data_IF_255458077929
#
_entry.id   IF_255458077929
#
_cell.length_a   1.000
_cell.length_b   1.000
_cell.length_c   1.000
_cell.angle_alpha   90.00
_cell.angle_beta   90.00
_cell.angle_gamma   90.00
#
_symmetry.space_group_name_H-M   'P 1'
#
loop_
_entity.id
_entity.type
_entity.pdbx_description
1 polymer ?
#
# COMPACT_ATOMS: atom_id res chain seq x y z
N UNK A 1 -3.56 -13.32 -13.15
CA UNK A 1 -2.42 -12.57 -12.95
C UNK A 1 -1.91 -13.56 -11.94
N UNK A 2 -0.10 -13.45 -12.75
CA UNK A 2 0.95 -14.48 -11.76
C UNK A 2 1.09 -13.78 -10.55
N UNK A 3 0.85 -14.53 -9.39
CA UNK A 3 1.40 -13.63 -7.79
C UNK A 3 2.43 -14.51 -6.91
N UNK A 4 3.15 -14.96 -7.96
CA UNK A 4 4.28 -15.97 -7.56
C UNK A 4 5.12 -15.00 -6.80
N UNK A 5 5.88 -13.96 -7.26
CA UNK A 5 6.41 -13.02 -6.71
C UNK A 5 5.70 -12.05 -5.24
N UNK A 6 4.75 -12.40 -5.52
CA UNK A 6 3.59 -11.15 -4.82
C UNK A 6 3.51 -11.93 -3.50
N UNK A 7 3.45 -10.93 -2.20
CA UNK A 7 3.28 -10.90 -0.86
C UNK A 7 1.64 -11.43 -0.20
N UNK A 8 2.10 -12.98 -0.14
CA UNK A 8 0.41 -13.38 0.42
C UNK A 8 -0.26 -12.21 1.02
N UNK A 9 -0.11 -11.61 2.07
CA UNK A 9 -1.41 -10.57 2.64
C UNK A 9 -1.90 -10.08 1.31
N UNK A 10 -0.98 -9.59 -0.04
CA UNK A 10 -1.90 -8.84 -0.75
C UNK A 10 -2.64 -9.55 -1.64
N UNK A 11 -2.04 -10.85 -2.00
CA UNK A 11 -3.23 -11.78 -2.76
C UNK A 11 -4.52 -12.27 -2.02
N UNK A 12 -4.55 -12.59 -0.38
CA UNK A 12 -5.91 -12.36 -0.04
C UNK A 12 -6.61 -10.95 0.01
N UNK A 13 -6.03 -10.08 0.36
CA UNK A 13 -6.15 -8.59 0.28
C UNK A 13 -7.22 -8.40 -1.17
N UNK A 14 -7.00 -8.94 -2.50
CA UNK A 14 -7.07 -9.13 -3.04
C UNK A 14 -8.34 -10.42 -3.60
N UNK A 15 -8.22 -11.28 -2.56
CA UNK A 15 -9.00 -12.34 -2.69
C UNK A 15 -10.32 -12.00 -2.09
N UNK A 16 -10.34 -11.42 -1.16
CA UNK A 16 -11.29 -10.82 -0.15
C UNK A 16 -11.96 -9.62 -0.41
N UNK A 17 -10.81 -8.52 -1.35
CA UNK A 17 -11.53 -7.10 -1.65
C UNK A 17 -13.25 -7.18 -1.13
N UNK A 18 -14.08 -8.25 -1.89
CA UNK A 18 -15.67 -8.32 -1.93
C UNK A 18 -15.92 -8.31 -0.68
N UNK A 19 -15.45 -8.65 0.77
CA UNK A 19 -15.41 -8.88 2.07
C UNK A 19 -15.94 -7.06 2.50
N UNK A 20 -14.80 -6.12 2.14
CA UNK A 20 -14.76 -4.91 2.24
C UNK A 20 -15.67 -4.23 1.74
N UNK A 21 -15.82 -4.16 0.47
CA UNK A 21 -16.84 -3.51 -0.77
C UNK A 21 -18.46 -3.85 -0.11
N UNK A 22 -18.70 -4.72 -0.56
CA UNK A 22 -20.28 -5.59 -0.68
C UNK A 22 -21.40 -5.12 0.48
N UNK A 23 -20.57 -4.62 1.85
CA UNK A 23 -21.17 -4.22 2.87
C UNK A 23 -21.71 -2.66 2.44
N UNK A 24 -21.00 -1.84 1.81
CA UNK A 24 -21.13 -0.16 0.91
C UNK A 24 -22.04 -0.59 0.15
N UNK A 25 -22.23 -1.80 -0.37
CA UNK A 25 -23.09 -2.15 -1.45
C UNK A 25 -22.75 -2.03 -3.09
N UNK A 26 -21.43 -1.89 -3.03
CA UNK A 26 -20.03 -1.82 -3.77
C UNK A 26 -19.73 -3.73 -4.29
N UNK A 27 -20.07 -3.32 -5.57
CA UNK A 27 -19.93 -4.95 -6.50
C UNK A 27 -18.96 -4.61 -7.36
N UNK A 28 -17.49 -4.87 -6.85
CA UNK A 28 -16.53 -5.17 -8.09
C UNK A 28 -16.77 -5.91 -9.26
N UNK A 29 -16.80 -5.30 -10.36
CA UNK A 29 -16.85 -6.17 -11.68
C UNK A 29 -15.40 -7.02 -12.03
N UNK A 30 -15.62 -8.16 -12.86
CA UNK A 30 -14.40 -9.15 -13.04
C UNK A 30 -12.93 -8.28 -14.02
N UNK A 31 -13.78 -7.42 -14.65
CA UNK A 31 -12.46 -6.19 -15.13
C UNK A 31 -11.79 -5.23 -14.47
N UNK A 32 -12.51 -5.07 -13.33
CA UNK A 32 -12.16 -3.89 -12.45
C UNK A 32 -11.28 -4.30 -11.33
N UNK A 33 -11.54 -5.87 -11.19
CA UNK A 33 -11.01 -6.67 -10.13
C UNK A 33 -9.84 -7.22 -10.88
N UNK A 34 -9.33 -7.63 -11.63
CA UNK A 34 -7.97 -7.44 -12.23
C UNK A 34 -7.26 -6.56 -12.41
N UNK A 35 -7.86 -5.23 -12.71
CA UNK A 35 -7.31 -3.71 -12.41
C UNK A 35 -6.75 -3.44 -11.36
N UNK A 36 -7.36 -3.68 -10.41
CA UNK A 36 -7.16 -3.41 -8.78
C UNK A 36 -5.82 -4.81 -8.42
N UNK A 37 -5.93 -6.29 -8.79
CA UNK A 37 -4.97 -7.12 -8.95
C UNK A 37 -3.50 -6.52 -9.32
N UNK A 38 -3.53 -5.65 -11.05
CA UNK A 38 -2.35 -5.19 -11.44
C UNK A 38 -1.71 -4.48 -10.25
N UNK A 39 -3.00 -3.16 -10.08
CA UNK A 39 -2.64 -2.05 -9.18
C UNK A 39 -1.50 -2.69 -8.12
N UNK A 40 -2.02 -4.14 -7.27
CA UNK A 40 -1.58 -4.21 -6.22
C UNK A 40 -0.06 -4.63 -6.37
N UNK A 41 0.40 -5.62 -7.68
CA UNK A 41 0.90 -6.34 -8.42
C UNK A 41 2.26 -5.47 -8.37
N UNK A 42 1.96 -4.31 -9.11
CA UNK A 42 2.63 -3.05 -9.73
C UNK A 42 3.25 -2.08 -8.44
N UNK A 43 2.18 -2.25 -7.80
CA UNK A 43 2.68 -1.66 -6.55
C UNK A 43 4.27 -2.24 -5.55
N UNK A 44 4.00 -3.47 -5.59
CA UNK A 44 4.76 -4.51 -4.67
C UNK A 44 6.31 -4.54 -5.78
N UNK A 45 5.80 -4.67 -6.50
CA UNK A 45 7.36 -4.42 -7.54
C UNK A 45 8.05 -3.44 -7.37
N UNK A 46 6.93 -2.16 -7.81
CA UNK A 46 7.96 -0.77 -7.80
C UNK A 46 8.93 -0.80 -6.14
N UNK A 47 8.05 -0.99 -5.15
CA UNK A 47 8.44 -1.11 -3.58
C UNK A 47 9.65 -1.76 -3.59
N UNK A 48 9.76 -3.29 -4.04
CA UNK A 48 11.03 -4.16 -4.21
C UNK A 48 12.01 -3.48 -4.82
N UNK A 49 11.89 -2.81 -5.97
CA UNK A 49 12.69 -2.14 -6.83
C UNK A 49 13.52 -0.77 -6.25
N UNK A 50 12.84 -0.38 -5.24
CA UNK A 50 12.90 1.16 -5.03
C UNK A 50 13.81 0.74 -3.45
N UNK A 51 13.46 -0.25 -2.82
CA UNK A 51 14.19 -0.72 -1.61
C UNK A 51 15.62 -1.25 -2.06
N UNK A 52 15.88 -1.64 -2.73
CA UNK A 52 16.84 -1.79 -3.61
C UNK A 52 18.18 -0.78 -4.09
N UNK A 53 17.44 0.22 -3.88
CA UNK A 53 18.47 1.86 -4.57
C UNK A 53 18.51 2.24 -3.31
N UNK A 54 20.24 1.97 -3.22
CA UNK A 54 20.08 3.07 -1.67
C UNK A 54 20.73 4.54 -1.69
N UNK A 55 20.72 4.63 -2.82
CA UNK A 55 21.17 5.95 -2.90
C UNK A 55 19.42 7.05 -3.33
N UNK A 56 19.37 8.28 -2.83
CA UNK A 56 18.24 8.94 -2.68
C UNK A 56 18.28 9.42 -4.04
N UNK A 57 19.23 10.56 -4.77
CA UNK A 57 18.82 10.69 -5.58
C UNK A 57 18.71 9.43 -6.77
N UNK A 58 19.16 8.18 -6.89
CA UNK A 58 18.53 7.08 -8.10
C UNK A 58 17.58 6.26 -8.01
N UNK A 59 16.93 6.46 -6.41
CA UNK A 59 15.38 6.48 -6.46
C UNK A 59 14.37 7.55 -7.03
N UNK A 60 14.65 8.74 -6.72
CA UNK A 60 14.36 10.03 -7.17
C UNK A 60 14.29 10.03 -8.87
N UNK A 61 15.47 9.39 -9.90
CA UNK A 61 15.63 9.50 -10.63
C UNK A 61 14.82 8.37 -11.24
N UNK A 62 14.86 7.23 -10.83
CA UNK A 62 13.86 5.89 -11.10
C UNK A 62 12.28 6.67 -10.86
N UNK A 63 11.39 6.79 -9.79
CA UNK A 63 10.34 7.25 -9.62
C UNK A 63 9.97 8.39 -10.75
N UNK A 64 10.67 9.42 -11.15
CA UNK A 64 10.57 10.02 -12.32
C UNK A 64 10.43 9.72 -13.42
N UNK A 65 11.34 8.85 -13.72
CA UNK A 65 10.98 7.78 -14.78
C UNK A 65 9.96 6.83 -15.12
N UNK A 66 9.73 6.49 -13.77
CA UNK A 66 8.06 5.61 -14.05
C UNK A 66 7.15 6.32 -14.18
N UNK A 67 7.12 7.54 -13.41
CA UNK A 67 6.08 8.38 -12.97
C UNK A 67 5.88 9.11 -15.36
N UNK A 68 6.81 9.54 -15.76
CA UNK A 68 7.43 9.93 -16.55
C UNK A 68 6.76 8.90 -18.18
N UNK A 69 6.75 7.62 -17.70
CA UNK A 69 6.28 6.89 -18.53
C UNK A 69 4.68 6.64 -18.34
N UNK A 70 4.97 6.29 -17.21
CA UNK A 70 2.94 6.54 -17.16
C UNK A 70 2.03 7.54 -17.28
N UNK A 71 2.28 8.93 -17.38
CA UNK A 71 1.83 9.68 -17.25
C UNK A 71 1.78 9.99 -19.16
N UNK A 72 2.26 8.87 -19.92
CA UNK A 72 2.53 9.12 -21.24
C UNK A 72 3.23 10.25 -21.54
N UNK A 73 4.66 11.06 -20.69
CA UNK A 73 5.44 11.71 -21.46
C UNK A 73 6.89 11.13 -22.25
N UNK A 74 7.01 9.95 -21.87
CA UNK A 74 7.91 9.01 -22.15
C UNK A 74 6.58 8.07 -23.19
N UNK A 75 7.55 7.64 -24.04
CA UNK A 75 7.22 6.03 -25.03
C UNK A 75 7.93 4.73 -24.24
N UNK A 76 8.78 5.05 -23.74
CA UNK A 76 9.59 3.81 -23.12
C UNK A 76 9.75 4.16 -21.34
N UNK A 77 9.87 2.90 -20.75
CA UNK A 77 10.35 2.93 -19.60
C UNK A 77 11.70 2.72 -19.19
N UNK A 78 12.26 4.34 -19.01
CA UNK A 78 13.66 4.05 -18.78
C UNK A 78 14.27 4.39 -17.64
N UNK A 79 14.50 3.18 -16.86
CA UNK A 79 15.01 2.67 -15.26
C UNK A 79 15.72 1.20 -16.06
N UNK A 80 16.74 1.20 -15.06
CA UNK A 80 17.30 -0.36 -14.61
C UNK A 80 16.13 -1.26 -14.10
N UNK A 81 15.76 -2.38 -14.26
CA UNK A 81 14.92 -3.23 -13.16
C UNK A 81 14.37 -4.50 -13.93
N UNK A 82 13.48 -5.16 -13.43
CA UNK A 82 13.06 -6.96 -13.59
C UNK A 82 11.90 -6.41 -14.92
N UNK A 83 12.23 -7.39 -15.63
CA UNK A 83 10.89 -8.21 -17.06
C UNK A 83 9.92 -7.81 -16.22
N UNK A 84 9.94 -8.35 -14.78
CA UNK A 84 8.32 -7.89 -14.65
C UNK A 84 7.58 -6.94 -13.75
N UNK A 85 8.87 -5.71 -13.53
CA UNK A 85 8.39 -4.13 -13.84
C UNK A 85 8.31 -3.82 -15.08
N UNK A 86 8.55 -4.26 -15.79
CA UNK A 86 8.33 -3.69 -17.47
C UNK A 86 7.44 -3.81 -17.92
N UNK A 87 6.93 -5.65 -17.35
CA UNK A 87 5.82 -5.83 -17.65
C UNK A 87 4.25 -5.16 -17.22
N UNK A 88 4.67 -5.14 -15.59
CA UNK A 88 3.28 -4.52 -14.68
C UNK A 88 3.45 -3.07 -15.19
N UNK A 89 3.92 -2.10 -15.52
CA UNK A 89 4.14 -0.92 -15.52
C UNK A 89 3.54 -0.88 -17.10
N UNK A 90 3.92 -1.57 -17.62
CA UNK A 90 3.08 -1.53 -19.73
C UNK A 90 1.43 -2.03 -18.90
N UNK A 91 1.72 -2.99 -18.30
CA UNK A 91 -0.02 -3.22 -17.97
C UNK A 91 -1.04 -2.32 -16.95
N UNK A 92 -0.26 -1.51 -16.32
CA UNK A 92 -0.38 -0.37 -15.67
C UNK A 92 -1.10 0.60 -16.27
N UNK A 93 0.11 0.66 -16.94
CA UNK A 93 -0.24 2.49 -17.87
C UNK A 93 -1.19 2.39 -19.06
N UNK A 94 -1.36 1.20 -19.30
CA UNK A 94 -3.02 0.70 -20.21
C UNK A 94 -4.38 0.90 -19.16
N UNK A 95 -4.37 0.48 -18.20
CA UNK A 95 -5.66 0.45 -17.22
C UNK A 95 -5.63 1.85 -16.60
N UNK A 96 -4.78 2.90 -16.24
CA UNK A 96 -4.68 3.98 -15.92
C UNK A 96 -5.04 4.89 -16.98
N UNK A 97 -4.97 4.82 -17.94
CA UNK A 97 -5.35 4.86 -19.24
C UNK A 97 -6.91 5.20 -19.46
N UNK A 98 -7.22 3.61 -20.20
CA UNK A 98 -8.58 3.69 -19.91
C UNK A 98 -9.20 4.03 -18.77
N UNK A 99 -9.09 4.11 -17.89
CA UNK A 99 -10.03 4.71 -16.96
C UNK A 99 -9.80 6.31 -16.79
N UNK A 100 -9.00 7.29 -17.33
CA UNK A 100 -8.49 8.40 -17.48
C UNK A 100 -8.39 8.78 -16.43
N UNK A 101 -7.58 7.81 -15.78
CA UNK A 101 -7.05 8.63 -14.16
C UNK A 101 -5.37 9.11 -13.92
N UNK A 102 -4.78 9.44 -15.48
CA UNK A 102 -3.60 9.20 -15.45
C UNK A 102 -2.97 10.45 -14.32
N UNK A 103 -3.26 11.44 -14.17
CA UNK A 103 -2.98 12.39 -13.93
C UNK A 103 -3.05 12.17 -12.49
N UNK A 104 -4.55 12.09 -11.97
CA UNK A 104 -4.26 11.73 -10.46
C UNK A 104 -3.77 11.09 -9.77
N UNK A 105 -3.41 9.82 -10.67
CA UNK A 105 -2.84 8.91 -10.14
C UNK A 105 -1.29 8.96 -10.30
N UNK A 106 -0.73 9.29 -10.85
CA UNK A 106 0.89 9.75 -10.89
C UNK A 106 1.00 10.72 -9.62
N UNK A 107 0.17 11.86 -10.35
CA UNK A 107 0.23 12.93 -8.50
C UNK A 107 0.07 12.09 -6.96
N UNK A 108 -0.57 11.17 -6.78
CA UNK A 108 -0.71 10.65 -5.95
C UNK A 108 0.60 9.76 -5.71
N UNK A 109 0.91 8.97 -6.61
CA UNK A 109 2.31 8.47 -6.16
C UNK A 109 3.47 8.79 -6.24
N UNK A 110 3.11 10.40 -6.50
CA UNK A 110 4.82 11.63 -6.56
C UNK A 110 4.43 11.25 -4.85
N UNK A 111 3.23 11.78 -4.28
CA UNK A 111 3.32 12.24 -3.40
C UNK A 111 3.35 11.01 -2.12
N UNK A 112 3.42 9.41 -2.26
CA UNK A 112 3.40 8.48 -1.99
C UNK A 112 4.94 8.25 -1.25
N UNK A 113 5.32 8.58 -2.44
CA UNK A 113 7.24 8.50 -2.56
C UNK A 113 7.35 10.20 -1.62
N UNK A 114 7.07 11.08 -1.54
CA UNK A 114 7.27 12.23 -1.34
C UNK A 114 7.63 12.00 0.51
N UNK A 115 6.40 11.43 1.03
CA UNK A 115 6.41 10.94 2.48
C UNK A 115 7.15 10.09 2.47
N UNK A 116 6.86 8.84 1.47
CA UNK A 116 8.03 7.53 1.67
C UNK A 116 9.64 8.33 1.91
N UNK A 117 10.32 8.67 1.48
CA UNK A 117 11.42 9.87 1.77
C UNK A 117 11.72 10.72 3.09
N UNK A 118 10.11 11.79 3.43
CA UNK A 118 10.26 12.26 4.55
C UNK A 118 10.35 11.27 5.38
N UNK A 119 9.88 9.78 5.69
CA UNK A 119 9.77 9.02 6.50
C UNK A 119 11.13 8.70 6.85
N UNK A 120 11.72 8.24 5.90
CA UNK A 120 13.19 7.35 5.62
C UNK A 120 14.50 8.81 6.51
N UNK A 121 13.92 10.10 6.67
CA UNK A 121 14.38 11.50 6.88
C UNK A 121 14.18 11.57 8.53
N UNK A 122 13.19 11.46 8.96
CA UNK A 122 12.52 11.63 9.99
C UNK A 122 13.52 12.20 10.72
N UNK A 123 13.70 13.05 11.73
CA UNK A 123 13.83 13.08 13.10
C UNK A 123 13.61 12.85 14.15
N UNK A 124 12.19 13.00 14.22
CA UNK A 124 11.80 11.95 15.49
C UNK A 124 10.29 11.41 15.04
N UNK A 125 10.14 10.94 16.47
CA UNK A 125 9.04 9.64 16.55
C UNK A 125 7.92 9.77 15.53
N UNK A 126 7.39 11.16 15.86
CA UNK A 126 6.22 11.45 15.43
C UNK A 126 5.72 12.40 14.00
N UNK A 127 7.04 12.88 12.89
CA UNK A 127 7.52 13.01 12.22
C UNK A 127 7.18 12.01 11.30
N UNK A 128 8.07 11.17 11.56
CA UNK A 128 8.07 9.32 10.95
C UNK A 128 6.71 9.14 10.99
N UNK A 129 5.89 8.93 12.48
CA UNK A 129 4.72 8.39 11.99
C UNK A 129 3.81 9.05 11.36
N UNK A 130 4.04 9.95 10.63
CA UNK A 130 2.95 11.42 10.38
C UNK A 130 3.23 11.17 8.88
N UNK A 131 4.50 10.93 8.76
CA UNK A 131 5.12 10.52 6.57
C UNK A 131 4.44 8.99 6.72
N UNK A 132 4.72 8.24 7.47
CA UNK A 132 4.17 6.60 7.56
C UNK A 132 2.62 6.94 7.85
N UNK A 133 1.71 7.05 8.29
CA UNK A 133 0.35 6.82 8.33
C UNK A 133 -0.10 7.98 7.10
N UNK A 134 0.31 9.01 6.67
CA UNK A 134 0.02 9.57 5.35
C UNK A 134 0.43 8.96 3.97
N UNK A 135 1.84 8.56 4.00
CA UNK A 135 1.78 7.42 2.96
C UNK A 135 1.23 5.99 2.36
N UNK A 136 0.65 5.85 3.50
CA UNK A 136 -0.19 4.61 3.29
C UNK A 136 -2.30 4.97 3.15
N UNK A 137 -2.23 5.88 3.70
CA UNK A 137 -3.55 6.97 3.40
C UNK A 137 -3.56 6.94 2.29
N UNK A 138 -2.56 7.12 1.61
CA UNK A 138 -2.06 7.83 -0.07
C UNK A 138 -2.45 6.89 -0.63
N UNK A 139 -1.72 5.47 -0.34
CA UNK A 139 -1.89 4.28 -0.95
C UNK A 139 -2.98 3.91 -1.08
N UNK A 140 -3.98 3.65 -0.44
CA UNK A 140 -5.32 3.56 0.06
C UNK A 140 -6.03 4.38 -1.27
N UNK A 141 -5.81 5.82 -1.63
CA UNK A 141 -6.05 6.34 -2.75
C UNK A 141 -6.27 5.88 -3.98
N UNK A 142 -5.44 4.90 -4.26
CA UNK A 142 -4.74 4.27 -5.71
C UNK A 142 -6.34 3.07 -6.26
N UNK A 143 -6.62 2.44 -4.90
CA UNK A 143 -7.79 1.08 -5.55
C UNK A 143 -8.79 2.51 -5.34
N UNK A 144 -9.13 3.41 -4.74
CA UNK A 144 -10.20 4.30 -4.68
C UNK A 144 -10.40 4.58 -6.41
N UNK A 145 -9.07 5.52 -6.91
CA UNK A 145 -8.77 5.96 -8.29
C UNK A 145 -9.84 4.93 -9.22
N UNK A 146 -9.11 3.86 -8.89
CA UNK A 146 -9.61 2.51 -9.93
C UNK A 146 -11.11 2.03 -9.75
N UNK A 147 -11.60 1.99 -8.22
CA UNK A 147 -13.35 1.97 -8.03
C UNK A 147 -13.81 3.02 -9.25
N UNK A 148 -13.48 4.47 -8.90
CA UNK A 148 -14.08 5.41 -9.59
C UNK A 148 -15.84 5.54 -9.17
N UNK A 149 -16.72 5.61 -10.60
CA UNK A 149 -17.96 5.72 -9.89
C UNK A 149 -18.77 4.36 -9.33
N UNK A 150 -17.63 3.64 -9.05
CA UNK A 150 -18.16 2.28 -8.11
C UNK A 150 -18.00 3.00 -6.50
N UNK A 151 -17.25 3.79 -5.96
CA UNK A 151 -16.88 3.97 -5.13
C UNK A 151 -18.27 4.90 -3.81
N UNK A 152 -17.97 4.83 -3.20
CA UNK A 152 -19.32 5.88 -1.75
C UNK A 152 -18.22 6.53 -1.35
N UNK A 153 -18.66 7.93 -0.59
CA UNK A 153 -18.20 8.43 0.31
C UNK A 153 -17.75 7.65 1.66
N UNK A 154 -18.83 7.04 1.91
CA UNK A 154 -18.92 6.32 3.10
C UNK A 154 -18.00 5.36 3.18
N UNK A 155 -17.23 4.34 2.15
CA UNK A 155 -16.97 3.64 1.79
C UNK A 155 -15.29 4.19 1.87
N UNK A 156 -14.89 5.35 1.11
CA UNK A 156 -13.80 5.64 1.15
C UNK A 156 -13.17 5.97 2.36
N UNK A 157 -14.13 6.67 3.43
CA UNK A 157 -13.63 7.04 4.85
C UNK A 157 -13.29 6.07 5.42
N UNK A 158 -13.80 5.11 5.42
CA UNK A 158 -13.77 3.29 6.29
C UNK A 158 -12.23 3.05 5.40
N UNK A 159 -11.90 2.96 4.12
CA UNK A 159 -11.41 2.99 3.56
C UNK A 159 -9.77 3.06 3.78
N UNK A 160 -10.20 4.49 3.63
CA UNK A 160 -8.68 5.50 3.70
C UNK A 160 -8.24 5.51 5.73
N UNK A 161 -9.34 5.28 6.15
CA UNK A 161 -9.00 5.40 7.56
C UNK A 161 -8.18 3.36 8.20
N UNK A 162 -9.04 2.90 7.10
CA UNK A 162 -8.70 1.16 7.12
C UNK A 162 -6.72 1.47 6.85
N UNK A 163 -6.75 1.92 5.68
CA UNK A 163 -4.92 1.99 5.50
C UNK A 163 -3.90 3.10 5.94
N UNK A 164 -4.51 3.44 6.44
CA UNK A 164 -3.91 4.73 7.35
C UNK A 164 -3.61 4.08 9.20
N UNK A 165 -4.14 2.80 9.21
CA UNK A 165 -3.85 1.68 10.13
C UNK A 165 -2.97 0.99 9.83
N UNK A 166 -2.61 0.37 9.09
CA UNK A 166 -2.30 -1.21 8.70
C UNK A 166 -0.54 -0.62 8.96
N UNK A 167 -0.02 0.13 8.15
CA UNK A 167 1.29 0.52 7.91
C UNK A 167 2.05 0.72 9.82
N UNK A 168 1.08 1.19 11.10
CA UNK A 168 1.73 0.99 12.16
C UNK A 168 1.64 -0.84 12.57
N UNK A 169 0.81 -1.64 11.82
CA UNK A 169 0.93 -2.94 12.69
C UNK A 169 2.54 -3.43 11.86
N UNK A 170 2.65 -3.13 10.67
CA UNK A 170 3.77 -3.53 9.76
C UNK A 170 4.89 -2.95 10.87
N UNK A 171 5.27 -1.83 10.39
CA UNK A 171 5.94 -1.42 11.61
C UNK A 171 6.61 -1.80 13.21
N UNK A 172 5.27 -1.68 13.86
CA UNK A 172 5.62 -2.79 14.99
C UNK A 172 6.33 -4.38 14.99
N UNK A 173 6.49 -4.85 13.71
CA UNK A 173 6.89 -6.53 13.47
C UNK A 173 8.42 -5.73 12.71
N UNK A 174 8.15 -5.08 12.03
CA UNK A 174 9.15 -4.86 11.04
C UNK A 174 10.84 -3.71 11.59
N UNK A 175 10.58 -2.28 12.56
CA UNK A 175 10.87 -1.89 12.73
C UNK A 175 12.33 -1.89 13.15
N UNK A 176 12.71 -2.98 13.71
CA UNK A 176 14.07 -3.70 13.76
C UNK A 176 15.05 -3.79 12.47
N UNK A 177 14.07 -4.49 11.42
CA UNK A 177 14.87 -4.51 9.84
C UNK A 177 15.03 -3.13 9.23
N UNK A 178 13.67 -2.71 9.48
CA UNK A 178 14.09 -1.21 8.62
C UNK A 178 15.18 0.09 9.06
N UNK A 179 14.94 -0.52 10.45
CA UNK A 179 16.18 0.33 11.25
C UNK A 179 17.64 -0.10 11.03
N UNK A 180 17.56 -1.15 10.11
CA UNK A 180 19.19 -2.08 9.88
C UNK A 180 19.74 -1.93 7.96
N UNK A 181 17.78 -2.09 7.61
CA UNK A 181 18.36 -1.54 6.26
C UNK A 181 18.33 -0.12 5.56
N UNK A 182 18.39 0.88 6.83
CA UNK A 182 18.26 2.54 6.40
C UNK A 182 16.92 3.02 5.88
N UNK A 183 15.43 2.00 6.23
CA UNK A 183 14.40 2.67 5.89
C UNK A 183 13.75 3.73 6.72
N UNK A 184 14.06 3.40 7.61
CA UNK A 184 13.86 5.05 9.15
C UNK A 184 15.14 5.03 9.47
N UNK A 185 15.60 5.90 10.26
CA UNK A 185 16.44 6.51 11.00
C UNK A 185 16.60 7.09 12.40
N UNK A 186 14.82 6.48 13.05
CA UNK A 186 14.84 6.38 14.45
C UNK A 186 15.10 5.30 14.84
N UNK A 187 15.61 5.15 15.77
CA UNK A 187 15.91 4.16 16.76
C UNK A 187 14.52 3.57 16.90
N UNK A 188 14.27 2.16 17.23
CA UNK A 188 13.23 1.12 17.48
C UNK A 188 13.14 1.28 18.75
N UNK A 189 12.13 1.75 19.50
CA UNK A 189 12.32 2.16 21.21
C UNK A 189 11.45 1.36 21.76
N UNK A 190 10.76 1.22 23.22
CA UNK A 190 9.59 1.29 23.65
C UNK A 190 8.46 2.09 23.18
N UNK A 191 8.90 3.35 23.45
CA UNK A 191 8.24 4.65 22.93
C UNK A 191 7.58 4.94 22.06
N UNK A 192 8.70 4.31 20.71
CA UNK A 192 8.24 4.01 19.20
C UNK A 192 6.96 2.95 19.37
N UNK A 193 7.57 1.93 19.91
CA UNK A 193 6.00 0.81 20.10
C UNK A 193 5.20 1.18 21.06
N UNK A 194 4.88 2.16 21.48
CA UNK A 194 3.57 2.57 22.47
C UNK A 194 3.05 3.48 20.99
N UNK A 195 3.82 4.49 20.80
CA UNK A 195 3.02 5.38 19.59
C UNK A 195 2.39 4.66 18.14
N UNK A 196 2.89 3.50 18.12
CA UNK A 196 2.38 3.24 17.05
C UNK A 196 1.27 2.23 17.40
N UNK A 197 1.40 1.77 18.16
CA UNK A 197 -0.05 0.72 19.19
C UNK A 197 -0.98 1.88 19.48
N UNK A 198 -0.70 3.21 19.74
CA UNK A 198 -1.62 3.98 19.92
C UNK A 198 -2.00 4.30 18.34
N UNK A 199 -1.49 4.54 17.14
CA UNK A 199 -2.15 4.27 15.93
C UNK A 199 -2.98 3.60 15.43
N UNK A 200 -2.41 2.42 15.39
CA UNK A 200 -3.09 1.01 15.28
C UNK A 200 -4.46 1.27 16.08
N UNK A 201 -4.79 1.33 17.50
CA UNK A 201 -6.04 0.73 18.34
C UNK A 201 -6.85 2.13 18.24
N UNK A 202 -6.29 3.51 18.16
CA UNK A 202 -6.65 4.65 18.47
C UNK A 202 -8.17 4.70 17.26
N UNK A 203 -7.97 4.40 16.09
CA UNK A 203 -9.16 3.96 15.08
C UNK A 203 -10.12 2.92 14.84
N UNK A 204 -9.32 2.41 15.65
CA UNK A 204 -10.76 0.94 15.67
C UNK A 204 -12.35 1.08 16.01
N UNK A 205 -12.58 1.81 17.54
CA UNK A 205 -13.70 2.04 17.11
C UNK A 205 -14.51 2.82 16.02
N UNK A 206 -13.84 3.73 15.47
CA UNK A 206 -14.25 4.33 14.30
C UNK A 206 -14.84 3.70 13.22
N UNK A 207 -13.77 2.83 12.77
CA UNK A 207 -13.85 1.61 11.90
C UNK A 207 -14.93 0.57 11.84
N UNK A 208 -15.55 0.15 13.27
CA UNK A 208 -16.26 -0.43 13.46
C UNK A 208 -17.77 0.24 13.40
N UNK A 209 -17.60 1.64 13.45
CA UNK A 209 -18.31 2.34 13.33
C UNK A 209 -18.97 2.71 12.11
N UNK A 210 -17.70 3.04 11.40
CA UNK A 210 -18.41 3.07 9.61
C UNK A 210 -18.64 2.49 9.04
N UNK A 211 -18.06 0.78 10.02
CA UNK A 211 -18.60 -0.48 7.91
C UNK A 211 -19.73 -0.90 8.75
N UNK A 212 -20.46 -0.89 7.61
CA UNK A 212 -21.85 -1.22 7.50
C UNK A 212 -22.24 -2.43 8.11
N UNK A 213 -21.09 -3.58 8.41
CA UNK A 213 -21.40 -4.99 9.01
C UNK A 213 -20.31 -5.68 10.31
N UNK A 214 -20.10 -4.41 11.44
CA UNK A 214 -19.00 -4.54 12.24
C UNK A 214 -18.11 -5.94 12.49
N UNK A 215 -19.26 -6.56 12.92
CA UNK A 215 -19.26 -8.73 13.15
C UNK A 215 -18.20 -9.25 11.91
N UNK A 216 -18.67 -8.99 10.49
CA UNK A 216 -18.07 -9.00 9.43
C UNK A 216 -16.93 -8.61 9.33
N UNK A 217 -16.19 -7.69 9.96
CA UNK A 217 -15.15 -6.72 9.73
C UNK A 217 -14.08 -7.80 11.29
N UNK A 218 -15.02 -7.91 12.31
CA UNK A 218 -13.72 -7.93 13.16
C UNK A 218 -13.51 -9.72 12.99
N UNK A 219 -14.43 -10.66 12.26
CA UNK A 219 -14.44 -11.82 11.63
C UNK A 219 -13.36 -12.07 10.72
N UNK A 220 -13.40 -10.90 9.56
CA UNK A 220 -12.11 -10.29 8.17
C UNK A 220 -10.77 -10.57 9.09
N UNK A 221 -11.05 -9.30 9.84
CA UNK A 221 -9.46 -8.56 11.09
C UNK A 221 -8.67 -9.59 11.48
N UNK A 222 -9.88 -10.79 12.11
CA UNK A 222 -9.27 -12.00 13.32
C UNK A 222 -8.69 -12.88 12.21
N UNK A 223 -9.18 -13.58 11.10
CA UNK A 223 -8.60 -14.19 9.91
C UNK A 223 -6.72 -13.51 9.66
N UNK A 224 -7.01 -12.48 9.16
CA UNK A 224 -5.35 -12.01 9.17
C UNK A 224 -4.47 -12.15 10.21
N UNK A 225 -5.16 -12.12 11.18
CA UNK A 225 -4.52 -12.06 12.45
C UNK A 225 -3.83 -13.70 12.55
N UNK A 226 -4.73 -14.37 12.63
CA UNK A 226 -4.39 -15.88 12.47
C UNK A 226 -3.80 -16.46 11.59
N UNK A 227 -3.78 -15.61 10.07
CA UNK A 227 -2.63 -16.35 8.87
C UNK A 227 -1.59 -15.80 9.53
N UNK A 228 -1.22 -14.12 9.66
CA UNK A 228 -0.09 -14.16 10.55
C UNK A 228 1.05 -14.91 11.22
N UNK A 229 0.41 -15.38 12.54
CA UNK A 229 0.56 -16.31 13.34
C UNK A 229 0.79 -17.37 12.41
N UNK A 230 0.37 -18.24 11.31
CA UNK A 230 0.19 -19.34 11.07
C UNK A 230 2.02 -19.33 10.12
N UNK A 231 1.67 -18.00 9.30
CA UNK A 231 2.98 -17.57 8.72
C UNK A 231 3.89 -17.77 9.43
N UNK A 232 4.27 -17.12 10.34
CA UNK A 232 5.31 -16.71 11.20
C UNK A 232 5.84 -18.12 11.97
N UNK A 233 4.75 -18.78 11.71
CA UNK A 233 5.52 -20.43 12.70
C UNK A 233 5.51 -21.13 12.08
N UNK A 234 5.07 -21.20 10.17
CA UNK A 234 6.18 -21.80 9.25
C UNK A 234 7.67 -21.45 8.50
N UNK A 235 7.93 -20.00 9.08
CA UNK A 235 9.14 -19.41 8.77
C UNK A 235 10.34 -19.87 9.38
N UNK A 236 10.08 -20.24 11.10
CA UNK A 236 10.82 -21.04 11.69
C UNK A 236 11.06 -22.25 11.80
N UNK A 237 10.43 -22.99 10.99
CA UNK A 237 10.54 -24.64 10.53
C UNK A 237 11.68 -24.67 9.13
N UNK A 238 12.28 -23.49 8.67
CA UNK A 238 13.37 -23.83 7.66
C UNK A 238 14.72 -23.00 7.78
#
# INVERSE_FOLDING_TARGET
>A
MDWTNVREVYRKLQDDFHLLTEPFGIFVPDDRNLDLSQLIGAIDVVDRELDRIEAASDRETFISNVLRYLRGTSSDLVVEGSEELFERMAILREAIQRLEIRTEFCDTIRRIVDHGEAKRLAMTNDEMIHHLVEEWRLTGVLPVLFLRELSTPEFEKFFYLCCATMPAIDMLQDARMDYRSGQITIRPTVWLHLKLLRVCCAPLPKLLFLFPAPLTLMRYALSFVWQGIRGATNSYAT
#
